data_IF_021585155511
#
_entry.id   IF_021585155511
#
_cell.length_a   1.000
_cell.length_b   1.000
_cell.length_c   1.000
_cell.angle_alpha   90.00
_cell.angle_beta   90.00
_cell.angle_gamma   90.00
#
_symmetry.space_group_name_H-M   'P 1'
#
loop_
_entity.id
_entity.type
_entity.pdbx_description
1 polymer ?
#
# COMPACT_ATOMS: atom_id res chain seq x y z
N UNK A 1 -9.96 30.11 -11.46
CA UNK A 1 -8.73 30.67 -11.13
C UNK A 1 -8.90 31.87 -10.19
N UNK A 2 -10.67 32.53 -10.41
CA UNK A 2 -10.94 33.27 -9.36
C UNK A 2 -10.89 33.01 -7.80
N UNK A 3 -10.95 31.42 -7.90
CA UNK A 3 -10.74 31.24 -6.23
C UNK A 3 -9.78 30.76 -5.65
N UNK A 4 -8.41 30.57 -6.82
CA UNK A 4 -7.01 30.50 -6.36
C UNK A 4 -6.79 31.57 -6.21
N UNK A 5 -7.27 32.97 -6.69
CA UNK A 5 -6.79 34.30 -6.47
C UNK A 5 -7.41 34.82 -4.93
N UNK A 6 -8.02 34.23 -4.81
CA UNK A 6 -9.16 34.46 -3.15
C UNK A 6 -8.33 33.87 -2.41
N UNK A 7 -8.21 32.67 -2.78
CA UNK A 7 -6.95 32.01 -1.03
C UNK A 7 -6.14 32.34 -1.37
N UNK A 8 -5.05 33.07 -2.34
CA UNK A 8 -3.91 33.83 -2.41
C UNK A 8 -4.01 35.23 -1.61
N UNK A 9 -5.06 35.18 -1.96
CA UNK A 9 -5.10 36.90 -1.23
C UNK A 9 -5.46 36.79 0.54
N UNK A 10 -6.22 35.71 0.89
CA UNK A 10 -6.18 35.35 2.38
C UNK A 10 -5.08 34.84 2.95
N UNK A 11 -4.59 33.97 2.08
CA UNK A 11 -3.30 32.99 2.58
C UNK A 11 -2.02 34.05 3.52
N UNK A 12 -1.20 33.32 4.21
CA UNK A 12 -0.29 34.30 4.51
C UNK A 12 0.40 35.39 3.75
N UNK A 13 1.28 34.82 2.48
CA UNK A 13 1.32 35.54 1.33
C UNK A 13 0.89 36.94 1.05
N UNK A 14 -0.64 36.84 0.90
CA UNK A 14 -1.43 37.60 0.51
C UNK A 14 -1.20 38.96 1.58
N UNK A 15 -1.78 38.23 2.79
CA UNK A 15 -1.25 39.24 4.20
C UNK A 15 0.24 39.81 4.19
N UNK A 16 0.95 39.53 4.07
CA UNK A 16 2.61 39.55 4.08
C UNK A 16 2.72 40.84 2.66
N UNK A 17 1.80 39.96 1.84
CA UNK A 17 2.40 41.15 0.74
C UNK A 17 1.17 42.92 0.76
N UNK A 18 0.39 42.47 1.53
CA UNK A 18 -0.09 43.43 1.96
C UNK A 18 0.46 44.83 2.79
N UNK A 19 1.17 44.04 3.58
CA UNK A 19 1.82 44.26 4.80
C UNK A 19 3.24 45.35 4.54
N UNK A 20 3.85 44.45 3.00
CA UNK A 20 4.84 45.42 2.34
C UNK A 20 4.63 46.22 1.66
N UNK A 21 3.58 46.47 0.98
CA UNK A 21 3.20 47.52 0.10
C UNK A 21 2.77 48.31 0.80
N UNK A 22 2.13 48.47 1.98
CA UNK A 22 1.66 49.32 3.07
C UNK A 22 2.54 50.18 3.74
N UNK A 23 3.33 48.98 4.96
CA UNK A 23 3.85 49.72 5.86
C UNK A 23 5.81 49.65 5.24
N UNK A 24 5.89 49.06 4.48
CA UNK A 24 7.34 48.67 3.86
C UNK A 24 7.85 49.63 2.32
N UNK A 25 6.33 50.30 2.49
CA UNK A 25 7.09 51.63 1.29
C UNK A 25 7.49 52.96 2.43
N UNK A 26 6.15 52.93 3.25
CA UNK A 26 6.71 53.96 4.35
C UNK A 26 8.06 54.22 4.63
N UNK A 27 8.74 52.88 5.03
CA UNK A 27 9.86 52.75 6.15
C UNK A 27 10.86 52.61 4.57
N UNK A 28 10.44 52.02 3.23
CA UNK A 28 11.33 52.66 2.02
C UNK A 28 11.83 53.72 1.70
N UNK A 29 10.57 54.44 1.75
CA UNK A 29 10.43 56.02 1.24
C UNK A 29 11.71 57.07 1.95
N UNK A 30 11.95 56.21 3.28
CA UNK A 30 12.54 57.11 4.30
C UNK A 30 14.33 56.86 4.05
N UNK A 31 14.15 55.64 3.15
CA UNK A 31 15.58 55.25 2.98
C UNK A 31 16.22 55.60 1.24
N UNK A 32 15.11 55.53 0.42
CA UNK A 32 15.81 55.25 -0.93
C UNK A 32 14.50 56.90 -1.51
N UNK A 33 13.91 57.55 -0.96
CA UNK A 33 13.24 58.07 -1.60
C UNK A 33 12.27 58.22 -2.39
N UNK A 34 12.15 58.67 -3.27
CA UNK A 34 10.98 58.52 -4.49
C UNK A 34 10.60 57.23 -4.82
N UNK A 35 11.78 56.31 -4.71
CA UNK A 35 12.28 54.92 -5.26
C UNK A 35 11.47 53.65 -4.16
N UNK A 36 11.17 54.34 -3.37
CA UNK A 36 11.10 53.17 -2.15
C UNK A 36 9.03 52.33 -2.16
N UNK A 37 8.60 53.83 -3.15
CA UNK A 37 7.24 52.72 -3.15
C UNK A 37 7.03 51.55 -4.16
N UNK A 38 8.09 52.08 -5.49
CA UNK A 38 8.42 51.27 -6.57
C UNK A 38 9.60 49.89 -5.85
N UNK A 39 9.98 49.64 -5.35
CA UNK A 39 10.85 48.68 -4.88
C UNK A 39 9.99 48.13 -3.45
N UNK A 40 8.97 48.73 -2.67
CA UNK A 40 8.18 47.98 -1.81
C UNK A 40 7.06 47.15 -2.79
N UNK A 41 6.61 47.83 -3.95
CA UNK A 41 5.09 46.88 -4.68
C UNK A 41 5.87 45.44 -5.52
N UNK A 42 7.09 45.90 -5.70
CA UNK A 42 7.83 44.68 -6.38
C UNK A 42 8.12 43.75 -5.79
N UNK A 43 8.49 43.96 -4.73
CA UNK A 43 8.24 42.69 -3.20
C UNK A 43 7.12 42.26 -3.29
N UNK A 44 6.50 43.03 -3.36
CA UNK A 44 5.05 42.52 -3.05
C UNK A 44 4.53 41.78 -4.15
N UNK A 45 5.05 42.02 -4.98
CA UNK A 45 4.24 41.55 -6.45
C UNK A 45 5.01 40.04 -6.56
N UNK A 46 6.36 39.88 -6.10
CA UNK A 46 7.06 38.89 -6.27
C UNK A 46 6.72 38.13 -5.33
N UNK A 47 6.03 38.34 -4.13
CA UNK A 47 5.75 37.45 -2.85
C UNK A 47 3.99 36.90 -3.05
N UNK A 48 3.56 37.76 -3.87
CA UNK A 48 2.03 37.14 -4.52
C UNK A 48 2.49 36.16 -5.47
N UNK A 49 3.22 36.54 -6.37
CA UNK A 49 3.80 35.29 -7.66
C UNK A 49 4.10 33.82 -7.02
N UNK A 50 4.82 34.17 -5.94
CA UNK A 50 5.34 33.06 -5.19
C UNK A 50 3.42 32.33 -4.41
N UNK A 51 3.50 32.95 -3.83
CA UNK A 51 2.30 32.48 -2.85
C UNK A 51 1.17 31.69 -4.24
N UNK A 52 1.18 32.87 -5.28
CA UNK A 52 0.23 32.10 -6.04
C UNK A 52 0.40 30.62 -6.78
N UNK A 53 1.68 30.34 -6.82
CA UNK A 53 2.81 29.14 -7.32
C UNK A 53 2.24 28.16 -6.03
N UNK A 54 2.52 28.50 -5.45
CA UNK A 54 2.40 27.26 -3.79
C UNK A 54 1.25 27.34 -4.00
N UNK A 55 -0.06 27.52 -3.83
CA UNK A 55 -1.59 27.29 -3.50
C UNK A 55 -2.00 26.57 -4.78
N UNK A 56 -1.25 26.84 -6.20
CA UNK A 56 -1.46 26.52 -7.20
C UNK A 56 -1.09 24.99 -7.13
N UNK A 57 0.38 24.68 -6.77
CA UNK A 57 0.95 23.41 -6.44
C UNK A 57 0.02 22.57 -6.01
N UNK A 58 -0.32 23.02 -4.42
CA UNK A 58 -1.16 22.11 -3.62
C UNK A 58 -2.60 22.05 -4.35
N UNK A 59 -3.44 22.91 -4.92
CA UNK A 59 -4.52 22.82 -5.50
C UNK A 59 -4.52 21.56 -6.42
N UNK A 60 -3.42 21.80 -7.37
CA UNK A 60 -2.95 20.28 -8.13
C UNK A 60 -3.29 19.33 -7.83
N UNK A 61 -2.86 19.28 -6.67
CA UNK A 61 -2.18 17.64 -5.47
C UNK A 61 -3.68 17.03 -5.65
N UNK A 62 -5.06 18.23 -4.63
CA UNK A 62 -6.05 18.06 -4.55
C UNK A 62 -6.99 17.99 -5.58
N UNK A 63 -6.61 18.24 -6.72
CA UNK A 63 -8.01 18.28 -7.85
C UNK A 63 -8.27 16.58 -7.97
N UNK A 64 -7.90 15.57 -7.80
CA UNK A 64 -8.06 14.53 -7.98
C UNK A 64 -8.77 13.80 -7.04
N UNK A 65 -8.80 14.49 -5.75
CA UNK A 65 -10.05 13.60 -4.62
C UNK A 65 -8.80 13.44 -3.79
N UNK A 66 -7.94 12.50 -3.99
CA UNK A 66 -6.99 11.81 -3.87
C UNK A 66 -5.41 12.16 -3.86
N UNK A 67 -4.93 12.02 -2.80
CA UNK A 67 -3.05 12.45 -2.79
C UNK A 67 -2.50 11.11 -3.00
N UNK A 68 -1.90 10.60 -4.01
CA UNK A 68 -1.05 9.50 -3.84
C UNK A 68 0.39 9.25 -3.04
N UNK A 69 0.26 8.19 -1.92
CA UNK A 69 1.35 8.22 -0.90
C UNK A 69 2.23 6.97 -1.35
N UNK A 70 3.03 6.98 -1.71
CA UNK A 70 4.38 6.01 -1.99
C UNK A 70 4.99 5.28 -0.72
N UNK A 71 4.37 4.01 -0.39
CA UNK A 71 4.26 3.48 0.33
C UNK A 71 5.51 2.06 0.45
N UNK A 72 6.38 1.73 0.56
CA UNK A 72 7.51 1.12 0.69
C UNK A 72 7.82 -0.35 1.33
N UNK A 73 7.78 -1.44 1.47
CA UNK A 73 7.55 -2.30 2.64
C UNK A 73 8.20 -3.70 2.25
N UNK A 74 9.86 -3.84 3.32
CA UNK A 74 10.62 -4.76 2.85
C UNK A 74 11.04 -5.30 4.23
N UNK A 75 10.78 -6.82 4.37
CA UNK A 75 11.41 -7.71 4.86
C UNK A 75 12.38 -8.42 4.58
N UNK A 76 13.37 -7.85 4.54
CA UNK A 76 15.05 -8.37 4.16
C UNK A 76 15.62 -6.81 4.60
N UNK A 77 16.96 -7.60 4.97
CA UNK A 77 18.13 -6.65 5.16
C UNK A 77 18.72 -6.09 4.28
N UNK A 78 18.55 -7.03 3.14
CA UNK A 78 19.71 -6.79 1.97
C UNK A 78 19.22 -6.02 0.74
N UNK A 79 17.88 -5.44 1.35
CA UNK A 79 16.74 -4.62 -0.31
C UNK A 79 17.64 -3.44 -0.15
N UNK A 80 17.81 -2.57 -1.74
CA UNK A 80 17.94 -1.89 -1.59
C UNK A 80 16.97 -0.51 -1.35
N UNK A 81 16.14 -0.21 -0.53
CA UNK A 81 14.83 -0.21 -0.36
C UNK A 81 14.94 1.46 -0.44
N UNK A 82 15.61 2.49 -0.60
CA UNK A 82 16.02 4.18 -1.14
C UNK A 82 15.64 4.08 -2.30
N UNK A 83 16.43 3.19 -2.89
CA UNK A 83 16.23 3.18 -4.83
C UNK A 83 14.92 2.63 -5.46
N UNK A 84 14.42 1.47 -4.76
CA UNK A 84 12.92 1.19 -5.09
C UNK A 84 11.77 2.30 -4.43
N UNK A 85 11.91 3.00 -3.53
CA UNK A 85 11.10 4.21 -3.13
C UNK A 85 11.15 5.30 -4.18
N UNK A 86 12.43 5.58 -4.67
CA UNK A 86 12.45 6.77 -5.91
C UNK A 86 11.92 6.02 -7.07
N UNK A 87 12.29 5.02 -7.34
CA UNK A 87 11.33 4.02 -8.75
C UNK A 87 9.84 3.85 -8.38
N UNK A 88 9.45 3.75 -7.52
CA UNK A 88 7.83 3.85 -6.61
C UNK A 88 7.78 5.81 -7.32
N UNK A 89 7.73 6.40 -6.79
CA UNK A 89 7.50 7.83 -6.72
C UNK A 89 7.68 8.28 -8.50
N UNK A 90 8.50 7.76 -9.03
CA UNK A 90 8.67 7.81 -10.19
C UNK A 90 7.52 7.61 -11.49
N UNK A 91 7.14 5.88 -11.02
CA UNK A 91 6.11 5.67 -11.95
C UNK A 91 5.00 6.20 -11.16
N UNK A 92 4.42 6.97 -10.47
CA UNK A 92 3.28 7.59 -10.00
C UNK A 92 3.42 8.88 -10.81
N UNK A 93 4.68 9.53 -10.91
CA UNK A 93 4.55 10.86 -11.30
C UNK A 93 4.50 10.56 -12.76
N UNK A 94 5.08 9.78 -13.33
CA UNK A 94 4.87 9.39 -14.42
C UNK A 94 3.62 8.80 -15.92
N UNK A 95 2.75 8.12 -14.28
CA UNK A 95 1.31 7.57 -14.98
C UNK A 95 0.59 9.71 -14.61
N UNK A 96 0.99 10.08 -13.70
CA UNK A 96 -0.16 11.73 -13.70
C UNK A 96 1.11 12.65 -13.75
N UNK A 97 1.30 13.58 -14.52
CA UNK A 97 2.22 14.92 -14.26
C UNK A 97 1.26 15.49 -13.40
N UNK A 98 0.51 15.88 -12.57
CA UNK A 98 0.13 16.86 -11.78
C UNK A 98 0.86 16.41 -10.82
N UNK A 99 1.07 14.86 -10.38
CA UNK A 99 2.40 14.33 -9.14
C UNK A 99 4.03 15.10 -9.54
N UNK A 100 4.30 15.13 -10.15
CA UNK A 100 5.48 15.82 -10.58
C UNK A 100 6.04 16.69 -9.78
N UNK A 101 7.21 15.66 -8.64
CA UNK A 101 7.70 16.49 -7.61
C UNK A 101 7.15 15.86 -6.21
N UNK A 102 6.03 14.93 -6.01
CA UNK A 102 5.31 14.34 -5.06
C UNK A 102 5.75 14.40 -3.83
N UNK A 103 7.12 13.76 -3.89
CA UNK A 103 8.06 13.44 -2.59
C UNK A 103 8.49 15.39 -1.77
N UNK A 104 8.90 16.38 -2.27
CA UNK A 104 9.02 17.53 -2.46
C UNK A 104 7.48 18.34 -1.54
N UNK A 105 6.63 17.72 -2.70
CA UNK A 105 5.13 18.17 -2.48
C UNK A 105 4.57 18.03 -1.33
N UNK A 106 4.56 16.55 -0.74
CA UNK A 106 4.66 15.69 0.29
C UNK A 106 5.15 16.38 1.82
N UNK A 107 6.14 17.19 1.68
CA UNK A 107 6.80 17.29 2.63
C UNK A 107 6.84 18.72 3.01
N UNK A 108 6.59 19.14 2.03
CA UNK A 108 6.58 20.72 1.92
C UNK A 108 5.11 21.44 2.70
N UNK A 109 3.69 20.59 1.78
CA UNK A 109 2.82 20.80 1.91
C UNK A 109 2.10 20.04 3.73
N UNK A 110 2.57 18.99 3.69
CA UNK A 110 2.17 17.86 4.72
C UNK A 110 2.92 17.23 6.20
N UNK A 111 4.30 18.09 5.56
CA UNK A 111 5.02 17.26 6.58
C UNK A 111 5.09 15.94 6.49
N UNK A 112 4.95 15.42 5.53
CA UNK A 112 5.37 13.81 5.29
C UNK A 112 6.85 13.57 4.17
N UNK A 113 7.36 13.51 5.15
CA UNK A 113 9.38 12.88 5.11
C UNK A 113 9.31 11.72 4.11
N UNK A 114 10.46 11.64 3.69
CA UNK A 114 10.86 9.95 3.21
C UNK A 114 10.71 8.91 3.76
N UNK A 115 11.25 8.91 5.33
CA UNK A 115 11.25 8.33 6.79
C UNK A 115 10.13 7.58 6.98
N UNK A 116 8.67 8.85 6.83
CA UNK A 116 7.41 7.74 7.20
C UNK A 116 6.92 7.35 6.39
N UNK A 117 7.42 7.22 4.80
CA UNK A 117 7.33 6.28 3.76
C UNK A 117 7.61 4.96 3.34
N UNK A 118 8.85 4.48 3.83
CA UNK A 118 10.16 3.56 4.22
C UNK A 118 9.94 2.87 5.34
N UNK A 119 9.40 1.44 5.23
CA UNK A 119 9.23 0.71 6.12
C UNK A 119 10.32 -1.04 6.12
N UNK A 120 11.44 -1.01 6.73
CA UNK A 120 12.15 -2.06 6.61
C UNK A 120 12.27 -2.76 8.24
N UNK A 121 11.55 -4.21 7.72
CA UNK A 121 11.94 -4.73 9.05
C UNK A 121 13.36 -5.53 8.97
N UNK A 122 14.29 -5.09 10.43
CA UNK A 122 15.68 -6.02 10.08
C UNK A 122 15.58 -6.51 11.71
N UNK A 123 15.23 -8.07 11.10
CA UNK A 123 14.93 -9.09 12.94
C UNK A 123 14.50 -10.26 12.26
N UNK A 124 14.96 -10.84 13.39
CA UNK A 124 14.49 -12.35 13.22
C UNK A 124 12.91 -12.30 12.58
N UNK A 125 12.72 -13.26 11.56
CA UNK A 125 11.36 -13.60 10.42
C UNK A 125 10.61 -14.01 11.35
N UNK A 126 10.74 -14.80 12.40
CA UNK A 126 9.95 -15.78 13.31
C UNK A 126 9.90 -15.47 14.57
N UNK A 127 10.43 -14.50 14.65
CA UNK A 127 9.88 -13.10 16.06
C UNK A 127 8.82 -12.50 15.85
N UNK A 128 7.46 -13.28 16.17
CA UNK A 128 6.07 -12.51 16.26
C UNK A 128 5.95 -11.26 16.71
N UNK A 129 6.81 -11.40 18.17
CA UNK A 129 6.50 -9.98 18.76
C UNK A 129 6.89 -8.41 18.52
N UNK A 130 8.46 -8.96 17.85
CA UNK A 130 8.87 -7.84 16.94
C UNK A 130 8.41 -7.74 15.65
N UNK A 131 7.86 -8.72 14.83
CA UNK A 131 7.03 -8.71 13.42
C UNK A 131 5.41 -7.78 13.84
N UNK A 132 4.71 -8.68 14.99
CA UNK A 132 3.49 -7.22 15.66
C UNK A 132 4.00 -5.97 15.75
N UNK A 133 5.19 -5.92 16.54
CA UNK A 133 5.30 -3.96 16.60
C UNK A 133 5.83 -3.42 15.58
N UNK A 134 6.36 -4.27 14.82
CA UNK A 134 6.76 -4.00 12.85
C UNK A 134 5.58 -3.11 12.18
N UNK A 135 4.60 -3.66 12.35
CA UNK A 135 3.12 -3.87 12.27
C UNK A 135 2.54 -2.51 12.53
N UNK A 136 2.63 -2.63 14.29
CA UNK A 136 1.78 -1.50 14.57
C UNK A 136 2.71 0.26 14.26
N UNK A 137 4.09 -0.11 14.00
CA UNK A 137 4.70 1.21 13.44
C UNK A 137 4.08 1.40 11.93
N UNK A 138 3.98 0.78 11.39
CA UNK A 138 3.44 0.98 9.95
C UNK A 138 2.11 1.86 9.95
N UNK A 139 1.21 0.72 11.17
CA UNK A 139 -0.28 1.46 11.16
C UNK A 139 -0.77 2.49 11.55
N UNK A 140 0.25 2.99 12.85
CA UNK A 140 0.72 3.92 13.09
C UNK A 140 0.56 5.00 12.37
N UNK A 141 1.44 5.39 11.95
CA UNK A 141 2.30 6.19 10.53
C UNK A 141 1.22 6.49 9.05
N UNK A 142 0.40 4.91 9.17
CA UNK A 142 -0.20 5.12 7.85
C UNK A 142 -1.74 6.10 8.49
N UNK A 143 -1.95 6.34 9.69
CA UNK A 143 -3.27 6.90 10.24
C UNK A 143 -2.28 8.37 10.68
N UNK A 144 -1.32 8.64 11.31
CA UNK A 144 -1.07 9.93 11.00
C UNK A 144 -1.06 10.91 9.79
N UNK A 145 -0.26 10.15 8.22
CA UNK A 145 -0.71 10.58 7.01
C UNK A 145 -2.06 10.65 6.56
N UNK A 146 -3.32 9.71 7.01
CA UNK A 146 -4.45 10.23 6.50
C UNK A 146 -4.84 11.14 7.41
N UNK A 147 -4.84 11.73 8.44
CA UNK A 147 -4.51 12.32 9.38
C UNK A 147 -4.71 13.91 8.93
N UNK A 148 -2.85 14.33 8.58
CA UNK A 148 -2.45 15.02 8.02
C UNK A 148 -3.20 15.61 6.83
N UNK A 149 -3.55 14.54 5.92
CA UNK A 149 -4.70 14.31 4.18
C UNK A 149 -6.18 14.87 4.48
N UNK A 150 -6.89 14.96 5.52
CA UNK A 150 -7.87 15.01 5.64
C UNK A 150 -8.75 13.64 5.34
N UNK A 151 -7.83 12.61 5.60
CA UNK A 151 -8.54 11.03 4.97
C UNK A 151 -8.31 11.06 3.46
N UNK A 152 -7.34 11.82 2.72
CA UNK A 152 -7.73 11.82 1.19
C UNK A 152 -6.25 11.00 0.80
N UNK A 153 -5.34 10.33 1.83
CA UNK A 153 -4.50 9.76 0.88
C UNK A 153 -5.18 8.19 0.22
N UNK A 154 -4.51 8.15 -0.71
CA UNK A 154 -4.35 7.08 -1.44
C UNK A 154 -3.32 6.16 -1.38
N UNK A 155 -2.79 5.00 -1.08
CA UNK A 155 -1.77 4.50 -0.70
C UNK A 155 -1.07 3.55 -2.28
N UNK A 156 -0.10 3.78 -2.13
CA UNK A 156 0.69 3.39 -3.43
C UNK A 156 1.90 2.33 -2.51
N UNK A 157 1.18 1.22 -2.64
CA UNK A 157 2.23 -0.03 -1.65
C UNK A 157 3.18 -0.89 -2.72
N UNK A 158 4.44 -0.79 -2.54
CA UNK A 158 4.96 -1.38 -2.73
C UNK A 158 5.94 -2.62 -1.82
N UNK A 159 5.60 -3.94 -1.84
CA UNK A 159 5.87 -5.21 -0.87
C UNK A 159 7.03 -5.78 -1.13
N UNK A 160 8.05 -5.99 -0.90
CA UNK A 160 8.81 -6.57 -1.48
C UNK A 160 9.43 -8.17 -0.32
N UNK A 161 9.68 -9.14 -0.83
CA UNK A 161 10.34 -9.93 -0.12
C UNK A 161 8.95 -10.99 0.62
N UNK A 162 9.15 -12.16 0.64
CA UNK A 162 8.38 -12.97 2.04
C UNK A 162 6.73 -12.96 1.38
N UNK A 163 6.04 -13.94 0.49
CA UNK A 163 4.71 -13.28 0.25
C UNK A 163 3.92 -13.37 1.98
N UNK A 164 4.69 -14.41 2.64
CA UNK A 164 3.53 -15.01 4.03
C UNK A 164 3.62 -13.65 4.97
N UNK A 165 4.13 -12.31 4.83
CA UNK A 165 3.66 -11.68 5.98
C UNK A 165 2.72 -10.32 4.93
N UNK A 166 2.52 -10.26 3.43
CA UNK A 166 1.98 -9.85 2.70
C UNK A 166 0.34 -10.01 3.37
N UNK A 167 0.16 -11.63 3.90
CA UNK A 167 -0.72 -11.43 4.16
C UNK A 167 -1.44 -10.78 5.82
N UNK A 168 0.14 -10.43 6.62
CA UNK A 168 -0.93 -9.42 7.69
C UNK A 168 -1.01 -8.29 7.21
N UNK A 169 0.23 -7.47 6.03
CA UNK A 169 -0.08 -6.39 5.51
C UNK A 169 -1.23 -5.80 5.13
N UNK A 170 -1.74 -6.77 4.32
CA UNK A 170 -3.18 -6.62 3.90
C UNK A 170 -4.34 -6.56 4.52
N UNK A 171 -4.44 -7.61 5.76
CA UNK A 171 -5.09 -6.86 7.08
C UNK A 171 -4.85 -5.79 6.81
N UNK A 172 -3.56 -5.08 7.35
CA UNK A 172 -4.10 -3.71 7.96
C UNK A 172 -4.87 -2.72 6.62
N UNK A 173 -4.83 -2.91 5.85
CA UNK A 173 -5.72 -2.22 4.57
C UNK A 173 -7.12 -2.31 4.53
N UNK A 174 -7.49 -3.36 5.37
CA UNK A 174 -8.85 -3.80 5.02
C UNK A 174 -9.90 -3.11 4.34
N UNK A 175 -10.09 -1.88 4.80
CA UNK A 175 -11.28 -0.67 4.52
C UNK A 175 -10.59 0.79 3.42
N UNK A 176 -9.05 0.62 3.30
CA UNK A 176 -8.40 1.68 2.94
C UNK A 176 -8.20 1.99 1.21
N UNK A 177 -8.44 2.66 0.49
CA UNK A 177 -8.35 2.56 -1.12
C UNK A 177 -6.66 2.55 -1.10
N UNK A 178 -6.62 1.38 -1.92
CA UNK A 178 -5.26 0.87 -1.58
C UNK A 178 -4.54 0.95 -3.80
N UNK A 179 -3.25 1.39 -4.39
CA UNK A 179 -2.63 0.75 -5.18
C UNK A 179 -1.63 -0.03 -4.68
N UNK A 180 -1.78 -1.48 -5.70
CA UNK A 180 -0.38 -2.34 -5.56
C UNK A 180 0.68 -2.53 -6.78
N UNK A 181 1.66 -2.59 -6.19
CA UNK A 181 2.57 -2.46 -7.17
C UNK A 181 3.08 -4.25 -7.14
N UNK A 182 3.63 -4.73 -8.27
CA UNK A 182 4.93 -5.59 -8.52
C UNK A 182 5.38 -5.50 -9.05
N UNK A 183 6.90 -6.09 -8.08
CA UNK A 183 8.36 -5.74 -8.79
C UNK A 183 8.36 -6.93 -10.07
N UNK A 184 8.93 -5.85 -10.96
CA UNK A 184 9.14 -6.93 -12.23
C UNK A 184 10.64 -6.68 -12.55
N UNK A 185 11.53 -7.51 -12.02
CA UNK A 185 12.60 -7.74 -12.43
C UNK A 185 13.20 -7.56 -13.55
N UNK A 186 12.62 -8.28 -14.67
CA UNK A 186 12.78 -8.20 -16.09
C UNK A 186 12.51 -6.69 -16.71
N UNK A 187 12.12 -6.33 -15.99
CA UNK A 187 11.82 -4.53 -16.49
C UNK A 187 12.36 -3.61 -16.05
N UNK A 188 13.28 -4.27 -14.52
CA UNK A 188 13.76 -3.16 -13.56
C UNK A 188 12.75 -1.73 -13.47
N UNK A 189 11.43 -2.34 -13.34
CA UNK A 189 10.16 -1.63 -13.00
C UNK A 189 9.13 -2.33 -12.38
N UNK A 190 8.31 -1.23 -11.82
CA UNK A 190 6.98 -1.55 -11.04
C UNK A 190 5.77 -1.39 -11.62
N UNK A 191 5.42 -2.69 -11.87
CA UNK A 191 3.67 -2.39 -12.76
C UNK A 191 2.60 -2.23 -11.69
N UNK A 192 1.77 -1.52 -12.00
CA UNK A 192 0.54 -1.47 -11.07
C UNK A 192 0.25 -2.87 -11.85
N UNK A 193 -0.76 -3.46 -10.35
CA UNK A 193 -1.20 -4.83 -10.70
C UNK A 193 -3.37 -4.46 -10.26
N UNK A 194 -3.19 -3.79 -8.64
CA UNK A 194 -4.22 -3.64 -8.42
C UNK A 194 -4.92 -2.16 -8.16
N UNK A 195 -5.81 -1.72 -8.37
CA UNK A 195 -6.44 -0.40 -7.49
C UNK A 195 -7.72 -1.13 -6.49
N UNK A 196 -7.72 -0.72 -5.39
CA UNK A 196 -8.77 -1.81 -4.16
C UNK A 196 -9.34 -0.47 -4.22
N UNK A 197 -10.25 0.01 -4.48
CA UNK A 197 -11.23 0.98 -3.56
C UNK A 197 -12.72 0.93 -3.33
N UNK A 198 -12.92 -0.73 -3.09
CA UNK A 198 -14.08 -1.05 -2.46
C UNK A 198 -14.02 -2.57 -2.31
N UNK A 199 -15.00 -3.19 -1.53
CA UNK A 199 -14.63 -4.97 -1.37
C UNK A 199 -14.80 -6.11 -2.53
N UNK A 200 -15.28 -5.52 -3.56
CA UNK A 200 -15.34 -6.46 -4.49
C UNK A 200 -14.74 -7.71 -4.39
N UNK A 201 -13.32 -7.74 -3.41
CA UNK A 201 -12.61 -8.76 -3.50
C UNK A 201 -13.26 -9.79 -2.50
N UNK A 202 -14.15 -9.35 -1.84
CA UNK A 202 -15.05 -10.18 -0.81
C UNK A 202 -16.33 -10.71 -1.52
N UNK A 203 -16.85 -10.03 -2.53
CA UNK A 203 -18.02 -10.43 -3.36
C UNK A 203 -18.22 -12.56 -3.42
N UNK A 204 -19.29 -12.86 -3.48
CA UNK A 204 -18.94 -14.24 -3.81
C UNK A 204 -19.42 -14.22 -5.40
N UNK A 205 -18.82 -15.61 -5.17
CA UNK A 205 -18.76 -15.27 -6.88
C UNK A 205 -19.36 -17.23 -7.10
N UNK A 206 -20.31 -17.89 -8.46
CA UNK A 206 -20.64 -19.14 -8.61
C UNK A 206 -19.85 -19.82 -9.16
N UNK A 207 -18.73 -19.20 -9.44
CA UNK A 207 -17.98 -20.16 -10.53
C UNK A 207 -16.34 -19.56 -10.15
N UNK A 208 -15.33 -20.69 -10.16
CA UNK A 208 -13.77 -21.05 -9.95
C UNK A 208 -13.20 -20.58 -11.30
N UNK A 209 -12.70 -19.45 -12.05
CA UNK A 209 -12.50 -19.26 -13.35
C UNK A 209 -10.65 -19.88 -13.41
N UNK A 210 -10.40 -19.10 -12.43
CA UNK A 210 -8.71 -18.91 -12.26
C UNK A 210 -8.17 -20.18 -11.41
N UNK A 211 -8.81 -20.71 -10.46
CA UNK A 211 -7.97 -21.73 -9.83
C UNK A 211 -8.79 -23.57 -10.05
N UNK A 212 -8.29 -24.49 -10.24
CA UNK A 212 -8.83 -26.15 -9.77
C UNK A 212 -8.82 -25.99 -8.75
N UNK A 213 -9.90 -26.59 -7.99
CA UNK A 213 -9.93 -26.60 -6.52
C UNK A 213 -9.81 -28.34 -6.08
N UNK A 214 -9.01 -28.93 -5.56
CA UNK A 214 -9.15 -30.06 -4.92
C UNK A 214 -9.15 -30.42 -3.84
N UNK A 215 -10.56 -30.95 -3.23
CA UNK A 215 -10.76 -31.32 -1.58
C UNK A 215 -10.31 -32.50 -1.31
N UNK A 216 -9.98 -32.68 -0.25
CA UNK A 216 -9.16 -33.58 0.56
C UNK A 216 -9.28 -33.83 1.82
N UNK A 217 -11.11 -34.32 2.15
CA UNK A 217 -12.17 -34.03 3.55
C UNK A 217 -11.86 -34.81 4.09
N UNK A 218 -10.77 -36.14 4.38
CA UNK A 218 -11.11 -37.53 4.85
C UNK A 218 -11.62 -37.47 6.36
N UNK A 219 -11.23 -36.65 7.18
CA UNK A 219 -12.14 -37.07 8.31
C UNK A 219 -12.74 -35.12 8.88
N UNK A 220 -13.70 -35.39 8.58
CA UNK A 220 -14.49 -34.64 9.69
C UNK A 220 -14.65 -34.30 10.98
N UNK A 221 -14.01 -35.54 11.69
CA UNK A 221 -14.05 -34.84 13.14
C UNK A 221 -12.79 -34.15 13.58
N UNK A 222 -11.35 -34.00 12.54
CA UNK A 222 -10.31 -33.62 13.00
C UNK A 222 -10.77 -31.70 12.17
N UNK A 223 -10.62 -30.99 13.60
CA UNK A 223 -11.07 -29.52 13.16
C UNK A 223 -9.89 -28.83 12.28
N UNK A 224 -8.76 -29.12 12.19
CA UNK A 224 -7.95 -28.92 11.56
C UNK A 224 -7.51 -29.05 9.96
N UNK A 225 -7.42 -27.95 9.08
CA UNK A 225 -6.95 -27.67 7.69
C UNK A 225 -6.09 -27.36 7.37
N UNK A 226 -5.24 -27.94 6.06
CA UNK A 226 -4.24 -27.58 5.43
C UNK A 226 -4.69 -26.60 3.86
N UNK A 227 -4.60 -25.59 4.20
CA UNK A 227 -4.78 -24.81 2.08
C UNK A 227 -3.42 -25.18 1.94
N UNK A 228 -3.59 -25.66 0.35
CA UNK A 228 -2.26 -24.84 -0.33
C UNK A 228 -2.89 -24.24 -1.52
N UNK A 229 -1.70 -23.29 -1.96
CA UNK A 229 -2.34 -21.95 -2.87
C UNK A 229 -0.89 -22.10 -3.72
N UNK A 230 -0.85 -22.81 -5.12
CA UNK A 230 -0.12 -22.94 -5.61
C UNK A 230 -0.71 -22.02 -7.18
N UNK A 231 0.56 -20.97 -7.30
CA UNK A 231 0.10 -20.03 -8.07
C UNK A 231 1.68 -19.64 -9.20
N UNK A 232 2.41 -20.04 -8.28
CA UNK A 232 3.94 -19.88 -9.09
C UNK A 232 4.53 -21.16 -9.49
N UNK A 233 5.85 -21.69 -10.44
CA UNK A 233 6.22 -22.74 -10.78
C UNK A 233 6.50 -23.38 -9.66
N UNK A 234 6.79 -23.00 -8.59
CA UNK A 234 7.01 -23.70 -7.03
C UNK A 234 5.99 -24.58 -6.58
N UNK A 235 6.17 -25.50 -6.60
CA UNK A 235 4.85 -26.71 -5.99
C UNK A 235 4.91 -26.87 -4.62
N UNK A 236 4.24 -26.83 -3.68
CA UNK A 236 4.05 -27.21 -2.55
C UNK A 236 3.57 -28.50 -2.29
N UNK A 237 4.47 -29.18 -1.68
CA UNK A 237 4.25 -30.10 -1.26
C UNK A 237 3.09 -30.61 -0.03
N UNK A 238 1.94 -31.23 0.24
CA UNK A 238 1.18 -31.62 0.85
C UNK A 238 1.86 -32.47 1.48
N UNK A 239 2.64 -33.59 0.96
CA UNK A 239 3.54 -34.74 1.81
C UNK A 239 4.71 -34.21 2.51
N UNK A 240 5.46 -32.85 2.79
CA UNK A 240 6.12 -32.36 3.41
C UNK A 240 6.01 -32.87 5.15
N UNK A 241 7.03 -33.00 5.71
CA UNK A 241 6.68 -33.68 7.33
C UNK A 241 6.02 -32.40 7.70
N UNK A 242 6.43 -31.50 7.78
CA UNK A 242 5.21 -30.25 8.89
C UNK A 242 3.80 -30.24 8.22
N UNK A 243 3.69 -30.81 7.34
CA UNK A 243 1.90 -31.23 7.45
C UNK A 243 1.29 -32.56 7.79
N UNK A 244 2.32 -33.23 8.08
CA UNK A 244 2.18 -35.05 8.21
C UNK A 244 0.70 -35.10 9.03
N UNK A 245 0.29 -34.37 10.21
CA UNK A 245 -0.81 -34.14 11.06
C UNK A 245 -1.47 -33.58 10.55
N UNK A 246 -1.80 -33.10 9.39
CA UNK A 246 -3.50 -33.02 9.18
C UNK A 246 -3.75 -33.94 7.71
N UNK A 247 -5.09 -34.52 8.19
CA UNK A 247 -6.03 -35.44 7.40
C UNK A 247 -6.58 -34.58 6.23
N UNK A 248 -7.19 -33.32 6.77
CA UNK A 248 -8.12 -32.77 5.43
C UNK A 248 -6.80 -31.64 5.09
N UNK A 249 -6.89 -31.51 3.48
CA UNK A 249 -6.25 -30.25 2.82
C UNK A 249 -7.14 -30.16 1.79
N UNK A 250 -6.99 -28.71 1.49
CA UNK A 250 -7.37 -28.42 0.11
C UNK A 250 -6.66 -27.69 -0.49
N UNK A 251 -5.97 -28.20 -2.41
CA UNK A 251 -5.68 -27.60 -2.88
C UNK A 251 -5.85 -26.28 -4.15
N UNK A 252 -5.77 -25.18 -4.05
CA UNK A 252 -5.95 -24.26 -4.86
C UNK A 252 -4.97 -24.05 -5.96
N UNK A 253 -5.19 -24.69 -7.03
CA UNK A 253 -3.88 -24.70 -8.16
C UNK A 253 -4.31 -23.61 -9.46
N UNK A 254 -3.39 -22.82 -9.30
CA UNK A 254 -3.64 -21.94 -10.44
C UNK A 254 -4.11 -22.62 -12.26
N UNK A 255 -5.16 -22.19 -13.10
CA UNK A 255 -5.01 -22.76 -14.41
C UNK A 255 -4.12 -22.46 -15.59
N UNK A 256 -3.44 -21.28 -14.95
CA UNK A 256 -3.21 -20.75 -16.28
C UNK A 256 -0.98 -21.49 -15.57
N UNK A 257 0.16 -20.75 -16.54
CA UNK A 257 1.24 -21.76 -16.54
C UNK A 257 2.11 -20.99 -15.59
N UNK A 258 1.78 -20.76 -14.09
CA UNK A 258 2.09 -20.11 -12.80
C UNK A 258 2.65 -18.62 -13.00
N UNK A 259 1.82 -17.87 -13.56
CA UNK A 259 2.29 -16.30 -14.23
C UNK A 259 0.77 -15.33 -14.07
N UNK A 260 0.57 -14.65 -13.17
CA UNK A 260 -0.28 -13.59 -13.19
C UNK A 260 0.00 -12.55 -14.61
N UNK A 261 -0.57 -12.15 -15.17
CA UNK A 261 -0.23 -11.24 -16.01
C UNK A 261 -0.34 -9.74 -15.28
N UNK A 262 0.36 -9.16 -15.81
CA UNK A 262 1.15 -7.85 -15.39
C UNK A 262 0.75 -6.75 -16.51
N UNK A 263 -0.23 -6.78 -17.40
CA UNK A 263 0.01 -6.04 -18.32
C UNK A 263 -1.33 -4.67 -17.91
N UNK A 264 -1.38 -3.58 -18.46
CA UNK A 264 -2.56 -2.83 -18.17
C UNK A 264 -3.85 -3.35 -18.53
N UNK A 265 -3.97 -4.01 -19.60
CA UNK A 265 -5.52 -4.89 -19.66
C UNK A 265 -5.76 -5.36 -18.52
N UNK A 266 -4.72 -6.01 -17.48
CA UNK A 266 -5.36 -7.25 -16.37
C UNK A 266 -5.23 -6.39 -15.29
N UNK A 267 -4.75 -4.75 -14.78
CA UNK A 267 -5.46 -4.39 -14.01
C UNK A 267 -6.59 -3.62 -14.53
N UNK A 268 -6.55 -3.08 -15.75
CA UNK A 268 -8.34 -2.65 -15.80
C UNK A 268 -9.43 -3.56 -15.98
N UNK A 269 -9.16 -4.55 -15.82
CA UNK A 269 -9.93 -5.76 -15.58
C UNK A 269 -10.20 -6.63 -14.36
N UNK A 270 -9.18 -5.68 -13.42
CA UNK A 270 -9.39 -6.55 -12.05
C UNK A 270 -8.57 -7.88 -11.94
N UNK A 271 -7.80 -8.11 -13.06
CA UNK A 271 -7.50 -9.69 -12.92
C UNK A 271 -6.86 -10.05 -11.57
N UNK A 272 -6.43 -9.39 -11.02
CA UNK A 272 -5.26 -9.74 -9.83
C UNK A 272 -6.74 -9.84 -8.66
N UNK A 273 -7.74 -9.38 -8.60
CA UNK A 273 -8.75 -9.06 -7.74
C UNK A 273 -9.07 -10.49 -7.54
N UNK A 274 -9.62 -10.69 -8.78
CA UNK A 274 -10.01 -11.98 -8.85
C UNK A 274 -9.87 -13.07 -8.67
N UNK A 275 -8.59 -13.00 -8.99
CA UNK A 275 -7.33 -14.53 -7.76
C UNK A 275 -7.76 -13.87 -6.35
N UNK A 276 -7.35 -13.43 -6.26
CA UNK A 276 -7.61 -12.83 -4.70
C UNK A 276 -9.24 -13.45 -4.27
N UNK A 277 -10.40 -12.81 -5.08
CA UNK A 277 -11.46 -13.45 -4.42
C UNK A 277 -12.14 -14.81 -4.76
N UNK A 278 -11.31 -15.38 -5.58
CA UNK A 278 -11.52 -16.95 -5.75
C UNK A 278 -11.26 -17.75 -4.39
N UNK A 279 -9.37 -17.32 -4.08
CA UNK A 279 -9.20 -17.76 -2.68
C UNK A 279 -9.93 -17.58 -1.60
N UNK A 280 -10.43 -16.41 -1.27
CA UNK A 280 -11.29 -15.84 -0.63
C UNK A 280 -12.47 -16.74 -0.08
N UNK A 281 -13.41 -17.23 -1.71
CA UNK A 281 -14.26 -17.34 -1.40
C UNK A 281 -13.82 -19.27 -1.34
N UNK A 282 -13.37 -19.65 -1.91
CA UNK A 282 -12.65 -21.29 -0.79
C UNK A 282 -12.58 -21.14 0.33
N UNK A 283 -11.88 -20.19 1.32
CA UNK A 283 -11.99 -20.18 2.15
C UNK A 283 -12.96 -19.97 2.95
N UNK A 284 -13.69 -18.97 2.60
CA UNK A 284 -14.94 -18.49 3.31
C UNK A 284 -16.27 -19.07 3.16
N UNK A 285 -16.10 -20.23 2.39
CA UNK A 285 -17.09 -21.70 2.26
C UNK A 285 -16.80 -22.52 3.31
N UNK A 286 -15.74 -23.09 3.65
CA UNK A 286 -15.06 -23.92 4.43
C UNK A 286 -14.66 -23.49 5.84
N UNK A 287 -14.53 -22.51 6.18
CA UNK A 287 -13.93 -22.03 7.65
C UNK A 287 -14.89 -22.26 8.85
N UNK A 288 -16.02 -22.07 8.54
CA UNK A 288 -17.20 -22.41 9.46
C UNK A 288 -16.59 -23.76 10.48
N UNK A 289 -16.35 -25.25 9.29
CA UNK A 289 -16.23 -26.44 9.76
C UNK A 289 -14.77 -26.81 10.29
N UNK A 290 -14.17 -25.91 10.39
CA UNK A 290 -12.50 -25.96 11.30
C UNK A 290 -12.36 -25.02 12.32
N UNK A 291 -11.66 -25.02 12.98
CA UNK A 291 -11.13 -24.25 14.29
C UNK A 291 -9.72 -24.02 13.72
N UNK A 292 -8.72 -24.66 13.04
CA UNK A 292 -7.80 -23.91 13.04
C UNK A 292 -7.57 -24.64 11.14
N UNK A 293 -7.25 -23.02 10.68
CA UNK A 293 -6.35 -23.47 9.13
C UNK A 293 -4.83 -23.02 9.35
N UNK A 294 -4.42 -23.72 8.48
CA UNK A 294 -3.02 -23.34 8.25
C UNK A 294 -2.91 -23.23 6.54
N UNK A 295 -1.96 -21.97 6.09
CA UNK A 295 -2.19 -21.77 4.77
C UNK A 295 -0.12 -21.73 4.35
N UNK A 296 -0.55 -22.93 3.74
CA UNK A 296 1.08 -23.16 2.62
C UNK A 296 0.47 -22.67 1.32
N UNK A 297 1.72 -21.76 0.62
CA UNK A 297 1.37 -20.90 -0.42
C UNK A 297 2.72 -20.73 -1.52
N UNK A 298 2.42 -20.82 -2.49
CA UNK A 298 3.89 -20.64 -3.31
C UNK A 298 2.95 -19.37 -4.39
N UNK A 299 2.54 -17.87 -3.83
CA UNK A 299 1.89 -16.92 -4.70
C UNK A 299 2.64 -15.63 -4.95
N UNK A 300 2.60 -14.67 -5.35
CA UNK A 300 3.42 -13.32 -5.68
C UNK A 300 2.99 -12.47 -4.23
N UNK A 301 4.19 -11.76 -3.47
CA UNK A 301 3.54 -10.77 -2.52
C UNK A 301 2.58 -9.76 -2.70
N UNK A 302 2.25 -9.09 -4.13
CA UNK A 302 1.25 -8.09 -4.41
C UNK A 302 -0.36 -8.84 -4.12
N UNK A 303 -0.26 -10.26 -4.17
CA UNK A 303 -1.28 -10.92 -4.33
C UNK A 303 -1.57 -11.26 -2.97
N UNK A 304 -0.41 -11.77 -2.24
CA UNK A 304 -0.66 -12.33 -0.79
C UNK A 304 -1.38 -10.79 0.12
N UNK A 305 -1.02 -9.72 -0.23
CA UNK A 305 -1.73 -8.43 0.03
C UNK A 305 -3.22 -8.29 -0.38
N UNK A 306 -3.63 -9.14 -1.14
CA UNK A 306 -4.93 -8.97 -1.81
C UNK A 306 -5.58 -10.11 -0.97
N UNK A 307 -5.31 -11.22 -1.00
CA UNK A 307 -5.52 -12.34 0.27
C UNK A 307 -5.55 -11.56 1.38
N UNK A 308 -4.39 -11.26 1.95
CA UNK A 308 -4.53 -10.67 3.13
C UNK A 308 -5.62 -9.57 3.61
N UNK A 309 -6.25 -8.77 2.84
CA UNK A 309 -6.69 -8.03 2.75
C UNK A 309 -8.61 -8.45 2.73
N UNK A 310 -8.90 -9.73 1.77
CA UNK A 310 -9.92 -10.49 2.11
C UNK A 310 -10.22 -11.03 3.49
N UNK A 311 -9.04 -11.91 3.96
CA UNK A 311 -9.11 -12.74 4.46
C UNK A 311 -9.39 -11.77 6.50
N UNK A 312 -8.69 -10.53 6.04
CA UNK A 312 -8.75 -9.62 7.85
C UNK A 312 -7.91 -10.92 8.69
N UNK A 313 -8.41 -9.93 9.91
CA UNK A 313 -7.65 -10.39 10.81
C UNK A 313 -8.91 -11.06 11.90
N UNK A 314 -9.66 -11.73 11.27
CA UNK A 314 -10.80 -12.67 12.50
C UNK A 314 -10.79 -14.02 12.53
N UNK A 315 -9.81 -14.89 11.59
CA UNK A 315 -10.22 -16.46 11.59
C UNK A 315 -8.57 -16.90 12.34
N UNK A 316 -8.71 -17.88 13.17
CA UNK A 316 -7.98 -18.50 13.50
C UNK A 316 -7.05 -19.13 12.53
N UNK A 317 -6.15 -18.43 11.67
CA UNK A 317 -5.25 -19.01 10.09
C UNK A 317 -3.99 -18.78 10.34
N UNK A 318 -3.31 -19.79 10.55
CA UNK A 318 -1.74 -19.48 10.67
C UNK A 318 -1.34 -19.35 9.04
N UNK A 319 -0.26 -18.80 8.86
CA UNK A 319 0.83 -18.17 7.49
C UNK A 319 1.61 -19.04 8.11
N UNK A 320 2.20 -20.01 6.74
CA UNK A 320 3.54 -20.73 6.78
C UNK A 320 3.95 -20.13 5.82
N UNK A 321 5.36 -19.69 6.31
CA UNK A 321 6.74 -19.62 4.64
C UNK A 321 7.35 -20.69 4.60
N UNK A 322 7.82 -21.69 3.60
CA UNK A 322 9.19 -22.38 3.20
C UNK A 322 10.70 -22.00 3.30
N UNK A 323 11.07 -22.63 4.52
CA UNK A 323 12.29 -21.71 4.31
C UNK A 323 13.09 -23.58 5.14
N UNK A 324 14.23 -23.62 4.56
CA UNK A 324 15.26 -24.39 4.98
C UNK A 324 14.61 -25.82 5.03
N UNK A 325 14.10 -26.63 3.90
CA UNK A 325 13.65 -27.58 3.76
C UNK A 325 11.84 -27.83 4.97
N UNK A 326 11.41 -27.47 5.50
CA UNK A 326 10.28 -27.07 6.28
C UNK A 326 9.14 -25.86 6.13
N UNK A 327 8.57 -25.78 6.83
CA UNK A 327 7.35 -24.59 6.54
C UNK A 327 7.55 -24.04 8.16
N UNK A 328 7.39 -22.95 8.20
CA UNK A 328 7.96 -22.23 9.63
C UNK A 328 6.59 -21.63 9.94
N UNK A 329 6.08 -21.39 10.83
CA UNK A 329 4.86 -20.89 10.88
C UNK A 329 5.27 -19.14 11.39
N UNK A 330 4.65 -18.09 10.57
CA UNK A 330 5.13 -17.14 10.43
C UNK A 330 4.63 -16.36 11.20
N UNK A 331 3.24 -16.29 11.24
CA UNK A 331 2.03 -15.36 11.89
C UNK A 331 0.42 -16.07 11.88
N UNK A 332 -0.06 -15.82 12.68
CA UNK A 332 -1.26 -16.15 13.08
C UNK A 332 -2.17 -14.93 12.89
N UNK A 333 -2.93 -15.08 11.89
CA UNK A 333 -3.99 -13.80 11.60
C UNK A 333 -4.91 -13.24 12.25
N UNK A 334 -5.13 -13.77 13.47
CA UNK A 334 -6.38 -13.69 14.72
C UNK A 334 -5.44 -13.47 15.53
N UNK A 335 -3.98 -13.03 15.89
CA UNK A 335 -3.66 -12.70 16.96
C UNK A 335 -3.40 -11.72 16.46
N UNK A 336 -3.17 -10.83 15.08
CA UNK A 336 -2.36 -9.83 14.78
C UNK A 336 -4.11 -8.73 15.13
N UNK A 337 -5.11 -9.00 15.27
CA UNK A 337 -6.38 -8.61 15.10
C UNK A 337 -6.32 -7.48 16.56
N UNK A 338 -5.84 -8.07 17.75
CA UNK A 338 -6.07 -7.53 18.96
C UNK A 338 -4.60 -6.16 18.93
N UNK A 339 -4.44 -5.99 17.52
CA UNK A 339 -2.79 -4.59 17.64
C UNK A 339 -3.27 -3.75 16.89
N UNK A 340 -4.69 -4.13 15.97
CA UNK A 340 -4.77 -3.37 14.94
C UNK A 340 -6.37 -2.50 14.55
#
# INVERSE_FOLDING_TARGET
MLQLLEKVIVSRYGLFATFIAGFGSLAADAFFGTYGFAIAFIIAVGILAYGFKEERDLFTLYKGETVPIPIVISIDDNTPIQNLFNTLVLEIETADVRFTGLQSKLEKFFNISKNMLIFKYEGDMYDNARLISFLQIIRYELNDIQNRLDNKAQFHILYLRRPAYGFAIGGMFRSDGIVIYQNNDYKNRFDKVAMIDSRKYKEKISKYNKFDIIENLNNKEDKKLLIVIQISSHDVSVKNQTFESFENHIIIKSRGNGTIPVDKKSVESGTWIEYGQEIYNVINKIKADFNHITIAHSMPESLSIIVGMALENYWNIDIVQFDDSCYKNVINLKQIKYYF
#
